data_IF_463236204984
#
_entry.id   IF_463236204984
#
_cell.length_a   1.000
_cell.length_b   1.000
_cell.length_c   1.000
_cell.angle_alpha   90.00
_cell.angle_beta   90.00
_cell.angle_gamma   90.00
#
_symmetry.space_group_name_H-M   'P 1'
#
loop_
_entity.id
_entity.type
_entity.pdbx_description
1 polymer ?
#
# COMPACT_ATOMS: atom_id res chain seq x y z
N UNK A 1 -30.51 5.05 5.62
CA UNK A 1 -29.51 5.52 5.08
C UNK A 1 -28.88 4.41 4.58
N UNK A 2 -28.50 4.92 3.54
CA UNK A 2 -27.29 4.26 2.63
C UNK A 2 -25.76 4.09 3.10
N UNK A 3 -25.08 3.41 3.47
CA UNK A 3 -23.78 3.63 3.77
C UNK A 3 -23.00 2.98 2.24
N UNK A 4 -22.71 4.15 1.35
CA UNK A 4 -21.76 4.12 0.74
C UNK A 4 -20.50 3.97 1.02
N UNK A 5 -19.99 2.92 1.52
CA UNK A 5 -18.66 2.00 2.21
C UNK A 5 -17.92 2.23 0.69
N UNK A 6 -16.66 2.79 0.25
CA UNK A 6 -15.92 1.94 -1.06
C UNK A 6 -16.22 3.00 -2.61
N UNK A 7 -16.76 4.13 -2.26
CA UNK A 7 -16.87 4.70 -3.60
C UNK A 7 -15.31 5.94 -3.32
N UNK A 8 -14.52 5.91 -3.86
CA UNK A 8 -13.56 6.58 -4.02
C UNK A 8 -14.36 7.89 -4.67
N UNK A 9 -14.20 9.27 -3.79
CA UNK A 9 -15.44 10.33 -4.33
C UNK A 9 -14.42 11.16 -5.38
N UNK A 10 -14.70 10.94 -6.70
CA UNK A 10 -13.34 11.23 -7.74
C UNK A 10 -14.19 12.66 -8.22
N UNK A 11 -13.44 13.57 -7.33
CA UNK A 11 -14.19 15.06 -7.61
C UNK A 11 -12.57 15.88 -8.58
N UNK A 12 -13.87 15.92 -9.87
CA UNK A 12 -13.14 16.41 -11.25
C UNK A 12 -13.18 18.03 -11.03
N UNK A 13 -12.42 18.79 -11.44
CA UNK A 13 -12.38 20.59 -11.74
C UNK A 13 -11.82 20.52 -12.76
N UNK A 14 -11.67 21.78 -12.80
CA UNK A 14 -11.34 22.38 -14.22
C UNK A 14 -10.79 23.88 -14.41
N UNK A 15 -11.50 24.53 -13.08
CA UNK A 15 -11.29 26.00 -13.17
C UNK A 15 -11.66 26.51 -11.52
N UNK A 16 -10.54 27.36 -11.27
CA UNK A 16 -10.37 28.27 -9.94
C UNK A 16 -9.94 27.28 -8.85
N UNK A 17 -8.99 26.20 -8.86
CA UNK A 17 -8.57 25.71 -7.71
C UNK A 17 -7.92 26.32 -6.45
N UNK A 18 -7.79 27.48 -6.84
CA UNK A 18 -6.87 28.47 -6.04
C UNK A 18 -8.09 28.73 -4.39
N UNK A 19 -7.42 28.01 -3.56
CA UNK A 19 -7.96 29.03 -1.76
C UNK A 19 -9.28 27.02 -1.59
N UNK A 20 -9.53 26.38 -2.84
CA UNK A 20 -9.94 24.96 -2.06
C UNK A 20 -9.49 24.27 -1.55
N UNK A 21 -10.26 23.70 -0.46
CA UNK A 21 -9.53 22.53 0.51
C UNK A 21 -10.30 21.19 0.11
N UNK A 22 -10.03 19.86 0.26
CA UNK A 22 -10.41 19.06 0.06
C UNK A 22 -10.12 18.28 1.27
N UNK A 23 -11.29 17.81 2.05
CA UNK A 23 -10.78 16.45 2.95
C UNK A 23 -11.40 15.00 2.76
N UNK A 24 -10.32 13.89 2.87
CA UNK A 24 -10.66 12.68 2.82
C UNK A 24 -11.23 12.07 3.68
N UNK A 25 -12.22 11.26 3.96
CA UNK A 25 -12.79 10.60 5.18
C UNK A 25 -11.53 9.16 4.89
N UNK A 26 -10.36 8.96 3.51
CA UNK A 26 -9.45 8.43 4.05
C UNK A 26 -8.11 8.47 4.62
N UNK A 27 -7.28 8.16 4.70
CA UNK A 27 -5.65 8.54 4.93
C UNK A 27 -5.03 8.51 3.59
N UNK A 28 -5.66 8.12 2.56
CA UNK A 28 -4.89 8.38 1.17
C UNK A 28 -5.92 9.61 0.31
N UNK A 29 -5.20 10.41 -0.21
CA UNK A 29 -5.57 10.97 -1.55
C UNK A 29 -4.84 10.68 -3.08
N UNK A 30 -5.70 10.21 -4.13
CA UNK A 30 -4.97 10.07 -5.14
C UNK A 30 -5.21 11.75 -6.17
N UNK A 31 -4.47 12.48 -6.46
CA UNK A 31 -4.68 13.90 -7.13
C UNK A 31 -4.28 13.54 -9.15
N UNK A 32 -4.82 13.65 -9.83
CA UNK A 32 -4.52 13.52 -11.03
C UNK A 32 -4.93 14.82 -11.65
N UNK A 33 -3.46 15.46 -12.66
CA UNK A 33 -3.89 16.42 -13.18
C UNK A 33 -3.40 16.29 -14.36
N UNK A 34 -4.95 16.56 -15.30
CA UNK A 34 -5.04 16.56 -17.18
C UNK A 34 -4.04 17.97 -17.84
N UNK A 35 -3.36 18.03 -18.01
CA UNK A 35 -2.65 19.85 -18.56
C UNK A 35 -3.39 19.53 -20.43
N UNK A 36 -4.06 20.63 -20.49
CA UNK A 36 -3.79 20.73 -21.84
C UNK A 36 -2.93 22.05 -22.73
N UNK A 37 -2.83 22.73 -21.99
CA UNK A 37 -1.26 23.34 -22.07
C UNK A 37 0.01 23.55 -21.28
N UNK A 38 1.17 24.07 -21.30
CA UNK A 38 2.26 23.68 -20.56
C UNK A 38 2.11 24.32 -19.41
N UNK A 39 1.56 25.50 -19.53
CA UNK A 39 1.62 26.74 -18.64
C UNK A 39 0.50 26.66 -17.01
N UNK A 40 0.33 26.67 -16.10
CA UNK A 40 -0.63 26.78 -15.34
C UNK A 40 -0.38 25.06 -14.32
N UNK A 41 0.59 25.22 -13.36
CA UNK A 41 0.56 23.99 -12.50
C UNK A 41 -0.37 24.17 -11.39
N UNK A 42 -0.58 22.82 -10.59
CA UNK A 42 -1.16 23.11 -9.34
C UNK A 42 -0.11 22.61 -8.14
N UNK A 43 0.01 23.75 -7.30
CA UNK A 43 0.56 23.46 -5.62
C UNK A 43 -0.07 22.88 -4.89
N UNK A 44 -0.04 21.58 -3.88
CA UNK A 44 -1.35 21.57 -3.44
C UNK A 44 -0.21 21.41 -1.81
N UNK A 45 -1.01 21.81 -0.80
CA UNK A 45 -0.61 21.33 0.36
C UNK A 45 -1.84 20.81 1.38
N UNK A 46 -0.67 19.71 2.20
CA UNK A 46 -1.94 18.63 2.69
C UNK A 46 -0.82 18.59 4.41
N UNK A 47 -2.19 18.42 5.26
CA UNK A 47 -2.02 18.02 6.24
C UNK A 47 -2.67 16.90 7.11
N UNK A 48 -2.46 15.98 7.96
CA UNK A 48 -3.22 15.06 8.03
C UNK A 48 -3.33 15.40 10.22
N UNK A 49 -4.44 14.57 10.63
CA UNK A 49 -4.75 14.73 12.29
C UNK A 49 -4.96 13.43 12.47
N UNK A 50 -4.74 12.73 13.56
CA UNK A 50 -5.31 11.29 13.66
C UNK A 50 -6.80 10.89 13.78
N UNK A 51 -7.54 9.72 13.33
CA UNK A 51 -8.67 9.23 13.49
C UNK A 51 -9.16 9.65 14.96
N UNK A 52 -10.24 10.03 15.07
CA UNK A 52 -10.35 9.91 16.53
C UNK A 52 -11.51 8.55 17.33
N UNK A 53 -10.85 7.33 16.39
CA UNK A 53 -11.25 6.04 16.37
C UNK A 53 -10.42 5.45 15.96
N UNK A 54 -10.00 3.86 16.57
CA UNK A 54 -8.70 2.98 15.66
C UNK A 54 -9.69 1.73 14.86
N UNK A 55 -9.69 2.46 13.78
CA UNK A 55 -10.01 2.38 12.39
C UNK A 55 -9.05 0.86 12.02
N UNK A 56 -7.91 0.99 11.90
CA UNK A 56 -6.77 0.03 11.70
C UNK A 56 -6.69 -0.52 12.92
N UNK A 57 -6.25 -1.55 13.14
CA UNK A 57 -5.02 -2.42 14.05
C UNK A 57 -3.78 -1.62 14.61
N UNK A 58 -3.15 -1.25 15.83
CA UNK A 58 -2.10 -0.70 15.86
C UNK A 58 -0.66 -0.83 15.29
N UNK A 59 -0.68 -2.18 15.02
CA UNK A 59 0.70 -2.27 14.03
C UNK A 59 0.61 -2.62 12.08
N UNK A 60 -0.83 -2.09 12.01
CA UNK A 60 -0.99 -1.91 10.60
C UNK A 60 -0.18 -0.42 9.95
N UNK A 61 0.67 -1.45 9.20
CA UNK A 61 1.36 -0.16 8.46
C UNK A 61 0.99 0.13 6.82
N UNK A 62 1.55 1.71 6.72
CA UNK A 62 1.09 2.47 5.14
C UNK A 62 2.25 2.43 4.51
N UNK A 63 2.81 2.40 3.02
CA UNK A 63 3.86 2.45 2.93
C UNK A 63 3.96 3.23 1.33
N UNK A 64 4.39 4.27 0.97
CA UNK A 64 4.04 4.92 -0.04
C UNK A 64 5.23 5.19 -1.08
N UNK A 65 5.26 5.55 -1.87
CA UNK A 65 6.24 5.94 -3.02
C UNK A 65 6.88 4.95 -3.70
N UNK A 66 8.12 5.22 -4.60
CA UNK A 66 8.50 4.18 -5.68
C UNK A 66 9.54 3.25 -5.12
N UNK A 67 9.66 3.23 -3.83
CA UNK A 67 10.70 1.92 -3.31
C UNK A 67 10.56 2.22 -1.50
N UNK A 68 10.56 1.68 -1.13
CA UNK A 68 10.60 1.26 0.50
C UNK A 68 11.06 0.53 1.30
N UNK A 69 11.97 0.16 2.72
CA UNK A 69 11.63 -1.04 2.79
C UNK A 69 10.61 -1.72 3.69
N UNK A 70 10.40 -3.25 3.43
CA UNK A 70 9.68 -3.98 4.52
C UNK A 70 10.29 -4.41 5.58
N UNK A 71 9.30 -3.87 6.57
CA UNK A 71 9.84 -4.94 7.63
C UNK A 71 8.70 -5.38 8.67
N UNK A 72 8.34 -6.61 9.44
CA UNK A 72 7.51 -7.45 10.06
C UNK A 72 7.05 -6.56 11.00
N UNK A 73 5.50 -5.97 11.01
CA UNK A 73 5.43 -5.42 12.07
C UNK A 73 5.44 -6.10 13.78
N UNK A 74 6.01 -5.63 14.94
CA UNK A 74 6.07 -5.76 16.14
C UNK A 74 4.73 -6.02 16.67
N UNK A 75 4.05 -7.16 17.44
CA UNK A 75 3.14 -6.78 18.21
C UNK A 75 3.16 -6.08 19.63
N UNK A 76 2.41 -5.01 19.92
CA UNK A 76 2.38 -4.33 20.79
C UNK A 76 2.48 -5.35 22.08
N UNK A 77 2.81 -5.07 23.05
CA UNK A 77 3.09 -5.52 24.35
C UNK A 77 1.60 -5.80 25.46
N UNK A 78 0.52 -4.87 24.88
CA UNK A 78 -0.76 -5.40 25.33
C UNK A 78 -1.71 -6.29 24.62
N UNK A 79 -0.73 -6.81 23.93
CA UNK A 79 -2.13 -8.34 23.57
C UNK A 79 -3.14 -7.88 22.52
N UNK A 80 -3.49 -6.38 22.40
CA UNK A 80 -4.78 -6.27 21.42
C UNK A 80 -4.73 -6.79 19.93
N UNK A 81 -3.35 -7.19 19.32
CA UNK A 81 -3.18 -7.45 18.02
C UNK A 81 -4.43 -9.05 17.71
N UNK A 82 -5.28 -9.13 18.02
CA UNK A 82 -6.35 -10.08 17.12
C UNK A 82 -6.04 -10.27 16.09
N UNK A 83 -5.73 -11.60 15.55
CA UNK A 83 -5.81 -11.56 13.93
C UNK A 83 -5.10 -11.33 13.10
N UNK A 84 -3.17 -11.01 13.74
CA UNK A 84 -2.30 -10.74 13.04
C UNK A 84 -2.22 -8.92 12.16
N UNK A 85 -1.67 -8.60 11.55
CA UNK A 85 -1.24 -7.32 10.81
C UNK A 85 -0.87 -7.12 9.73
N UNK A 86 -1.18 -5.85 9.04
CA UNK A 86 -1.02 -5.78 7.74
C UNK A 86 -0.39 -3.99 7.54
N UNK A 87 0.17 -4.93 5.84
CA UNK A 87 0.95 -3.58 5.34
C UNK A 87 0.61 -3.17 4.13
N UNK A 88 0.12 -2.07 4.05
CA UNK A 88 -0.15 -1.67 2.76
C UNK A 88 0.47 -0.92 1.61
N UNK A 89 0.61 -1.35 0.17
CA UNK A 89 2.03 -0.61 -0.20
C UNK A 89 0.92 -0.04 -1.21
N UNK A 90 1.21 1.34 -1.81
CA UNK A 90 0.64 2.07 -2.49
C UNK A 90 1.57 3.10 -3.47
N UNK A 91 1.95 2.80 -4.64
CA UNK A 91 2.20 3.17 -5.84
C UNK A 91 2.03 4.01 -6.65
N UNK A 92 2.29 5.08 -7.88
CA UNK A 92 1.97 5.20 -8.50
C UNK A 92 0.78 5.05 -9.02
N UNK A 93 -0.06 5.14 -10.07
CA UNK A 93 -1.10 4.19 -10.56
C UNK A 93 -0.98 3.21 -11.85
N UNK A 94 0.07 4.34 -12.21
CA UNK A 94 0.40 3.50 -13.31
C UNK A 94 2.13 2.95 -13.16
N UNK A 95 2.44 2.38 -12.21
CA UNK A 95 3.35 1.60 -11.47
C UNK A 95 2.85 0.38 -11.23
N UNK A 96 3.50 -0.83 -11.40
CA UNK A 96 3.27 -1.87 -10.14
C UNK A 96 4.57 -2.04 -9.57
N UNK A 97 4.49 -2.98 -8.55
CA UNK A 97 5.36 -3.51 -7.58
C UNK A 97 6.07 -4.83 -7.95
N UNK A 98 7.60 -5.04 -6.93
CA UNK A 98 7.92 -5.51 -6.96
C UNK A 98 8.13 -6.02 -5.50
N UNK A 99 8.26 -6.87 -4.68
CA UNK A 99 8.73 -7.15 -3.69
C UNK A 99 9.78 -8.36 -3.57
N UNK A 100 10.76 -8.04 -2.76
CA UNK A 100 11.85 -9.25 -2.31
C UNK A 100 12.03 -9.00 -1.14
N UNK A 101 11.93 -9.86 -0.24
CA UNK A 101 11.93 -10.20 1.21
C UNK A 101 12.86 -11.25 1.69
N UNK A 102 13.14 -11.16 2.96
CA UNK A 102 13.53 -12.63 3.65
C UNK A 102 12.89 -12.54 4.97
N UNK A 103 12.35 -13.67 5.73
CA UNK A 103 12.16 -14.30 6.64
C UNK A 103 13.42 -14.64 7.52
N UNK A 104 13.94 -14.39 8.24
CA UNK A 104 14.94 -14.57 9.46
C UNK A 104 14.20 -14.93 10.95
N UNK A 105 15.27 -15.45 11.57
CA UNK A 105 14.63 -16.10 13.03
C UNK A 105 13.28 -16.72 13.29
N UNK A 106 13.21 -17.72 12.58
CA UNK A 106 11.51 -18.49 12.02
C UNK A 106 12.15 -19.79 13.71
N UNK A 107 10.91 -19.63 14.10
CA UNK A 107 11.54 -20.55 15.59
C UNK A 107 10.45 -22.25 14.47
N UNK A 108 10.09 -23.24 15.39
CA UNK A 108 9.18 -24.11 14.90
C UNK A 108 7.89 -23.19 14.79
N UNK A 109 7.51 -23.15 13.54
CA UNK A 109 6.09 -22.67 13.11
C UNK A 109 5.32 -23.26 12.93
N UNK A 110 3.85 -22.79 13.51
CA UNK A 110 3.23 -23.74 13.71
C UNK A 110 2.61 -23.66 12.16
N UNK A 111 1.44 -24.68 11.59
CA UNK A 111 0.80 -24.84 10.62
C UNK A 111 -0.04 -23.14 9.83
N UNK A 112 -0.14 -22.72 11.42
CA UNK A 112 -0.85 -21.30 11.27
C UNK A 112 -0.24 -20.10 11.11
N UNK A 113 1.25 -20.67 11.26
CA UNK A 113 2.13 -19.61 10.51
C UNK A 113 2.23 -19.26 8.95
N UNK A 114 1.80 -17.90 8.61
CA UNK A 114 1.83 -17.30 7.30
C UNK A 114 2.48 -16.22 6.81
N UNK A 115 2.56 -15.80 5.79
CA UNK A 115 2.64 -14.07 5.07
C UNK A 115 1.65 -14.38 4.23
N UNK A 116 0.89 -13.50 3.94
CA UNK A 116 -0.19 -13.70 2.69
C UNK A 116 0.26 -12.49 1.38
N UNK A 117 0.18 -12.43 0.69
CA UNK A 117 0.49 -11.28 -0.51
C UNK A 117 -0.65 -11.39 -1.12
N UNK A 118 -1.39 -9.91 -1.09
CA UNK A 118 -2.44 -9.42 -2.06
C UNK A 118 -2.53 -8.37 -3.12
N UNK A 119 -3.10 -8.82 -4.43
CA UNK A 119 -2.72 -7.81 -5.42
C UNK A 119 -3.87 -7.36 -5.32
N UNK A 120 -4.37 -6.16 -4.97
CA UNK A 120 -5.55 -5.37 -4.52
C UNK A 120 -6.67 -5.09 -6.25
N UNK A 121 -6.02 -5.27 -6.90
CA UNK A 121 -5.89 -4.97 -8.51
C UNK A 121 -6.87 -5.89 -9.09
N UNK A 122 -5.60 -7.43 -9.29
CA UNK A 122 -6.09 -8.85 -9.59
C UNK A 122 -6.99 -9.68 -8.62
N UNK A 123 -7.16 -8.97 -7.02
CA UNK A 123 -7.34 -10.15 -6.13
C UNK A 123 -6.34 -11.13 -5.64
N UNK A 124 -5.49 -11.62 -6.58
CA UNK A 124 -4.55 -12.72 -6.48
C UNK A 124 -3.82 -12.45 -5.05
N UNK A 125 -3.74 -13.84 -4.73
CA UNK A 125 -3.31 -13.95 -3.33
C UNK A 125 -1.79 -15.18 -3.73
N UNK A 126 -1.19 -15.15 -2.84
CA UNK A 126 -0.14 -15.66 -2.81
C UNK A 126 0.48 -16.12 -1.08
N UNK A 127 0.89 -17.17 -0.33
CA UNK A 127 1.12 -17.36 0.78
C UNK A 127 2.12 -17.84 0.53
N UNK A 128 3.17 -17.72 2.05
CA UNK A 128 4.16 -17.86 2.31
C UNK A 128 4.53 -18.34 3.49
N UNK A 129 5.24 -19.56 3.91
CA UNK A 129 4.99 -20.37 5.11
C UNK A 129 6.46 -21.01 5.33
N UNK A 130 6.90 -20.62 5.88
CA UNK A 130 8.22 -21.40 6.71
C UNK A 130 9.48 -20.52 6.37
N UNK A 131 11.05 -20.91 6.54
CA UNK A 131 12.00 -19.84 5.82
C UNK A 131 12.16 -19.79 4.81
N UNK A 132 11.71 -18.24 4.26
CA UNK A 132 11.93 -18.47 2.65
C UNK A 132 12.37 -16.73 2.38
N UNK A 133 13.05 -17.04 1.19
CA UNK A 133 13.54 -15.44 0.21
C UNK A 133 12.18 -15.51 -0.53
N UNK A 134 11.69 -14.76 -0.75
CA UNK A 134 10.48 -14.37 -1.37
C UNK A 134 10.44 -13.23 -2.48
N UNK A 135 10.24 -13.52 -3.68
CA UNK A 135 9.95 -12.39 -5.11
C UNK A 135 8.58 -12.41 -5.23
N UNK A 136 7.93 -11.37 -5.54
CA UNK A 136 6.66 -10.74 -5.54
C UNK A 136 6.65 -9.48 -6.90
N UNK A 137 5.19 -9.90 -7.56
CA UNK A 137 5.09 -8.91 -8.39
C UNK A 137 3.79 -8.62 -8.41
N UNK A 138 3.28 -7.59 -8.49
CA UNK A 138 2.04 -7.50 -8.62
C UNK A 138 1.64 -6.66 -9.76
N UNK A 139 0.07 -7.03 -10.32
CA UNK A 139 -0.49 -6.32 -11.87
C UNK A 139 -1.14 -5.37 -11.76
N UNK A 140 -1.05 -4.61 -10.65
CA UNK A 140 -1.87 -3.26 -10.30
C UNK A 140 -0.70 -2.29 -9.18
N UNK A 141 -1.26 -1.15 -9.01
CA UNK A 141 -0.98 -0.41 -8.34
C UNK A 141 -0.40 -0.27 -6.72
N UNK A 142 -1.06 -1.56 -6.29
CA UNK A 142 -1.68 -1.39 -4.56
C UNK A 142 -1.51 -3.53 -4.24
N UNK A 143 -0.41 -3.28 -3.38
CA UNK A 143 -0.51 -4.55 -2.80
C UNK A 143 -0.94 -5.21 -0.96
N UNK A 144 -1.50 -5.78 -0.39
CA UNK A 144 -1.62 -5.63 0.78
C UNK A 144 -0.61 -6.95 1.41
N UNK A 145 -0.27 -7.10 2.11
CA UNK A 145 0.65 -7.80 2.74
C UNK A 145 -0.04 -8.30 4.52
N UNK A 146 -0.44 -9.30 4.64
CA UNK A 146 -0.82 -10.15 5.64
C UNK A 146 0.40 -10.27 6.87
N UNK A 147 0.53 -10.36 7.94
CA UNK A 147 1.46 -11.26 8.60
C UNK A 147 0.72 -12.16 9.65
N UNK A 148 0.27 -12.91 9.37
CA UNK A 148 -0.35 -13.54 10.41
C UNK A 148 -0.09 -14.02 11.87
N UNK A 149 -1.32 -14.10 12.81
CA UNK A 149 -0.80 -14.18 13.90
C UNK A 149 0.29 -15.38 14.89
N UNK A 150 0.28 -16.34 14.22
CA UNK A 150 1.01 -17.34 14.48
C UNK A 150 2.35 -16.68 13.63
N UNK A 151 2.78 -16.12 12.69
CA UNK A 151 3.78 -15.31 12.55
C UNK A 151 4.48 -14.54 13.63
N UNK A 152 3.52 -13.48 13.55
CA UNK A 152 3.94 -12.68 14.86
C UNK A 152 4.01 -13.53 16.37
N UNK A 153 3.72 -14.28 16.56
CA UNK A 153 4.10 -14.88 18.13
C UNK A 153 5.31 -15.32 17.67
N UNK A 154 5.84 -16.12 16.72
CA UNK A 154 6.82 -17.08 16.61
C UNK A 154 7.98 -16.21 16.74
N UNK A 155 7.90 -14.88 16.81
CA UNK A 155 9.07 -13.42 16.83
C UNK A 155 9.87 -13.66 15.61
N UNK A 156 9.72 -14.41 14.83
CA UNK A 156 9.98 -14.57 13.39
C UNK A 156 10.19 -12.33 12.81
N UNK A 157 11.02 -12.71 11.82
CA UNK A 157 11.57 -10.92 11.30
C UNK A 157 11.32 -11.54 9.81
N UNK A 158 10.24 -10.44 9.36
CA UNK A 158 10.87 -10.10 7.60
C UNK A 158 11.58 -9.13 7.84
N UNK A 159 12.16 -8.90 6.58
CA UNK A 159 12.81 -7.78 6.18
C UNK A 159 13.11 -7.69 4.73
N UNK A 160 12.76 -7.20 4.07
CA UNK A 160 12.75 -6.88 2.49
C UNK A 160 12.67 -5.61 2.39
N UNK A 161 12.64 -5.33 0.93
CA UNK A 161 12.39 -4.14 -0.52
C UNK A 161 11.30 -4.20 -1.01
N UNK A 162 10.67 -3.76 -1.55
CA UNK A 162 9.72 -2.77 -2.30
C UNK A 162 10.49 -1.88 -3.70
N UNK A 163 9.83 -1.80 -5.03
CA UNK A 163 10.33 -0.78 -5.28
C UNK A 163 8.93 -0.86 -6.90
N UNK A 164 8.96 0.13 -7.23
CA UNK A 164 8.07 0.07 -9.01
C UNK A 164 8.86 -0.39 -9.96
N UNK A 165 8.05 -1.28 -10.63
CA UNK A 165 7.97 -1.82 -12.05
C UNK A 165 7.39 -0.77 -12.99
N UNK A 166 8.32 -0.21 -14.10
CA UNK A 166 7.38 0.40 -14.63
C UNK A 166 6.16 -0.36 -15.82
N UNK A 167 5.06 0.06 -15.79
CA UNK A 167 4.38 -0.77 -16.66
C UNK A 167 4.53 -0.80 -18.13
N UNK A 168 4.50 -0.84 -19.09
CA UNK A 168 4.96 -1.13 -20.27
C UNK A 168 3.49 -0.78 -21.36
N UNK A 169 3.17 0.84 -20.58
CA UNK A 169 2.27 1.31 -21.35
C UNK A 169 2.49 2.49 -22.07
N UNK A 170 2.92 3.05 -22.96
CA UNK A 170 3.20 4.08 -24.31
C UNK A 170 4.34 4.87 -23.74
N UNK A 171 5.43 4.39 -24.32
CA UNK A 171 6.20 5.35 -24.91
C UNK A 171 5.43 5.97 -25.78
N UNK A 172 5.35 7.28 -26.11
CA UNK A 172 5.09 8.15 -27.39
C UNK A 172 6.04 8.25 -27.84
N UNK A 173 5.73 7.12 -29.45
CA UNK A 173 6.31 7.52 -30.43
C UNK A 173 6.48 8.81 -30.67
N UNK A 174 7.93 9.35 -30.66
CA UNK A 174 8.05 10.30 -31.06
C UNK A 174 7.81 10.75 -32.63
N UNK A 175 6.81 11.44 -32.87
CA UNK A 175 6.60 11.91 -34.23
C UNK A 175 7.59 13.01 -34.39
N UNK A 176 8.84 12.55 -35.41
CA UNK A 176 9.78 13.61 -35.81
C UNK A 176 9.32 14.16 -37.14
N UNK A 177 9.48 15.22 -37.26
CA UNK A 177 8.94 16.15 -38.52
C UNK A 177 8.96 15.85 -39.90
#
# INVERSE_FOLDING_TARGET
>A
MLLLWGRLMWRKTCRKLSGMTFSSRANTLVVRQRRVRPQGGVVLRYSSRPAPGTFHRECDMQLFGPRGEIVSPVMSSDGRNVGGCRIFIDVAPWARIAIHALTTNMGTGTDASYILIRDIHSLKTMTFRGQQSLYWESEGSQAEMEFSQGFLETHARLRGQYWTLHSGAQEPRSGLP
#
